data_IF_690351068687
#
_entry.id   IF_690351068687
#
_cell.length_a   1.000
_cell.length_b   1.000
_cell.length_c   1.000
_cell.angle_alpha   90.00
_cell.angle_beta   90.00
_cell.angle_gamma   90.00
#
_symmetry.space_group_name_H-M   'P 1'
#
loop_
_entity.id
_entity.type
_entity.pdbx_description
1 polymer ?
#
# COMPACT_ATOMS: atom_id res chain seq x y z
N UNK A 1 7.97 13.43 30.23
CA UNK A 1 6.68 13.87 29.32
C UNK A 1 7.19 12.63 28.27
N UNK A 2 6.17 11.66 28.22
CA UNK A 2 6.15 11.15 27.28
C UNK A 2 6.41 11.62 25.91
N UNK A 3 6.75 10.96 25.09
CA UNK A 3 6.82 11.81 23.43
C UNK A 3 5.95 10.93 23.23
N UNK A 4 4.57 11.92 22.66
CA UNK A 4 3.98 10.95 22.16
C UNK A 4 4.00 10.28 20.50
N UNK A 5 4.13 9.26 20.45
CA UNK A 5 4.96 8.82 18.83
C UNK A 5 3.71 8.37 18.07
N UNK A 6 3.40 8.28 16.95
CA UNK A 6 2.62 7.32 16.08
C UNK A 6 2.90 6.17 16.17
N UNK A 7 2.09 5.26 16.75
CA UNK A 7 1.89 4.15 17.14
C UNK A 7 2.52 2.96 15.59
N UNK A 8 1.91 3.70 14.87
CA UNK A 8 1.30 3.77 13.20
C UNK A 8 3.14 3.24 12.33
N UNK A 9 3.68 3.99 12.82
CA UNK A 9 5.21 4.17 12.72
C UNK A 9 6.87 4.15 13.19
N UNK A 10 6.32 3.98 14.24
CA UNK A 10 7.03 3.92 15.82
C UNK A 10 7.00 2.26 16.04
N UNK A 11 7.88 1.61 15.87
CA UNK A 11 7.83 -0.24 16.22
C UNK A 11 8.15 0.11 17.74
N UNK A 12 7.33 0.61 18.56
CA UNK A 12 7.64 0.88 20.20
C UNK A 12 6.06 0.08 20.74
N UNK A 13 6.15 -0.61 21.50
CA UNK A 13 5.10 -0.48 22.73
C UNK A 13 6.05 -1.11 24.17
N UNK A 14 5.51 -0.96 24.99
CA UNK A 14 5.31 -0.81 26.57
C UNK A 14 6.91 -1.58 27.06
N UNK A 15 6.30 -3.45 26.49
CA UNK A 15 7.44 -4.26 26.59
C UNK A 15 8.34 -4.24 25.55
N UNK A 16 8.16 -3.70 24.80
CA UNK A 16 9.27 -3.91 23.22
C UNK A 16 9.29 -2.23 22.46
N UNK A 17 10.23 -2.03 22.43
CA UNK A 17 10.92 -1.13 20.80
C UNK A 17 11.67 -1.93 19.90
N UNK A 18 12.35 -1.11 18.91
CA UNK A 18 13.12 -1.18 17.80
C UNK A 18 14.69 -0.72 18.86
N UNK A 19 15.67 -1.63 18.89
CA UNK A 19 17.16 -1.07 19.38
C UNK A 19 17.44 0.41 18.96
N UNK A 20 16.96 0.86 17.40
CA UNK A 20 17.38 2.24 17.31
C UNK A 20 16.55 3.54 18.40
N UNK A 21 16.05 3.05 18.64
CA UNK A 21 14.73 3.83 19.68
C UNK A 21 15.29 3.90 21.29
N UNK A 22 16.51 2.55 21.56
CA UNK A 22 17.08 3.23 23.25
C UNK A 22 17.50 4.34 23.52
N UNK A 23 16.94 4.86 24.76
CA UNK A 23 17.25 5.95 25.09
C UNK A 23 16.50 6.77 24.62
N UNK A 24 15.43 6.81 23.80
CA UNK A 24 14.67 7.88 23.52
C UNK A 24 13.20 7.67 23.66
N UNK A 25 13.21 6.47 23.38
CA UNK A 25 11.42 5.49 24.35
C UNK A 25 11.76 4.79 24.71
N UNK A 26 11.29 4.62 26.22
CA UNK A 26 11.39 3.58 27.50
C UNK A 26 10.65 2.70 26.74
N UNK A 27 10.96 1.32 26.83
CA UNK A 27 10.12 0.04 27.23
C UNK A 27 11.12 -1.19 27.84
N UNK A 28 10.05 -2.15 28.23
CA UNK A 28 11.37 -2.85 29.12
C UNK A 28 12.90 -3.77 28.93
N UNK A 29 12.48 -3.96 27.24
CA UNK A 29 13.39 -4.37 26.70
C UNK A 29 13.82 -3.82 24.98
N UNK A 30 14.68 -3.63 24.18
CA UNK A 30 14.73 -3.89 22.73
C UNK A 30 15.48 -4.93 21.71
N UNK A 31 15.12 -4.69 20.99
CA UNK A 31 15.08 -5.84 19.57
C UNK A 31 15.80 -4.80 18.11
N UNK A 32 17.11 -5.30 18.10
CA UNK A 32 17.53 -4.80 16.21
C UNK A 32 16.58 -5.25 15.41
N UNK A 33 15.53 -6.53 15.17
CA UNK A 33 14.82 -6.23 14.26
C UNK A 33 15.77 -7.69 13.51
N UNK A 34 14.42 -8.64 12.80
CA UNK A 34 15.34 -9.23 11.91
C UNK A 34 14.62 -9.31 10.17
N UNK A 35 15.41 -9.28 9.46
CA UNK A 35 14.89 -9.02 7.80
C UNK A 35 14.13 -10.32 7.44
N UNK A 36 12.79 -9.93 6.95
CA UNK A 36 11.88 -11.09 6.48
C UNK A 36 11.43 -10.25 4.94
N UNK A 37 10.50 -11.50 4.17
CA UNK A 37 9.55 -10.60 3.56
C UNK A 37 8.63 -11.51 3.03
N UNK A 38 7.47 -10.81 2.63
CA UNK A 38 6.21 -11.72 2.53
C UNK A 38 6.38 -12.82 1.34
N UNK A 39 6.12 -13.89 1.34
CA UNK A 39 5.66 -15.28 0.82
C UNK A 39 4.86 -15.26 0.13
N UNK A 40 3.85 -14.96 0.48
CA UNK A 40 2.03 -15.49 0.03
C UNK A 40 1.77 -14.00 -0.92
N UNK A 41 0.65 -13.95 -1.56
CA UNK A 41 0.25 -13.32 -2.44
C UNK A 41 -0.27 -11.68 -1.87
N UNK A 42 -1.10 -11.43 -0.56
CA UNK A 42 -1.39 -10.66 -0.12
C UNK A 42 -1.49 -11.23 1.62
N UNK A 43 -0.81 -10.57 2.72
CA UNK A 43 -1.31 -10.76 4.07
C UNK A 43 -1.89 -9.61 4.38
N UNK A 44 -2.94 -9.95 5.61
CA UNK A 44 -2.96 -8.17 6.63
C UNK A 44 -2.21 -8.41 7.60
N UNK A 45 -2.12 -6.67 7.99
CA UNK A 45 -1.17 -6.39 8.81
C UNK A 45 -2.58 -6.03 10.06
N UNK A 46 -2.23 -6.58 10.87
CA UNK A 46 -3.61 -6.57 12.57
C UNK A 46 -3.18 -5.66 13.09
N UNK A 47 -3.68 -5.27 13.72
CA UNK A 47 -4.02 -4.54 15.03
C UNK A 47 -3.15 -4.88 16.29
N UNK A 48 -3.62 -6.36 16.27
CA UNK A 48 -3.34 -7.15 17.63
C UNK A 48 -2.94 -8.52 16.76
N UNK A 49 -2.00 -9.51 17.73
CA UNK A 49 -1.89 -10.69 17.24
C UNK A 49 -2.97 -11.33 17.42
N UNK A 50 -4.31 -11.38 16.90
CA UNK A 50 -5.32 -11.65 16.56
C UNK A 50 -6.48 -12.17 14.80
N UNK A 51 -6.44 -13.18 14.56
CA UNK A 51 -6.95 -13.16 13.81
C UNK A 51 -8.59 -12.67 13.45
N UNK A 52 -9.16 -12.29 13.92
CA UNK A 52 -10.58 -11.61 14.27
C UNK A 52 -10.30 -9.65 14.67
N UNK A 53 -8.59 -9.31 14.80
CA UNK A 53 -7.61 -8.16 14.92
C UNK A 53 -8.65 -7.17 13.52
N UNK A 54 -8.70 -5.91 14.08
CA UNK A 54 -8.99 -4.82 12.99
C UNK A 54 -8.12 -4.94 12.03
N UNK A 55 -7.87 -4.81 10.63
CA UNK A 55 -7.37 -4.35 9.90
C UNK A 55 -6.63 -3.50 9.69
N UNK A 56 -5.51 -2.96 9.85
CA UNK A 56 -5.00 -2.23 9.68
C UNK A 56 -4.57 -1.61 7.68
N UNK A 57 -3.73 -2.73 7.68
CA UNK A 57 -2.91 -2.37 6.53
C UNK A 57 -2.87 -4.07 5.45
N UNK A 58 -2.31 -4.32 4.31
CA UNK A 58 -1.85 -4.99 3.67
C UNK A 58 -0.61 -5.00 3.21
N UNK A 59 -0.04 -5.80 3.44
CA UNK A 59 1.62 -6.64 2.26
C UNK A 59 0.91 -7.15 1.49
N UNK A 60 2.35 -7.02 0.52
CA UNK A 60 1.96 -7.93 -0.92
C UNK A 60 3.30 -8.71 -0.84
N UNK A 61 3.16 -9.68 -1.66
CA UNK A 61 4.45 -10.55 -2.20
C UNK A 61 5.43 -9.77 -2.46
N UNK A 62 6.41 -10.09 -1.81
CA UNK A 62 7.84 -9.74 -2.21
C UNK A 62 8.35 -8.24 -1.32
N UNK A 63 7.17 -7.81 -0.72
CA UNK A 63 7.50 -6.68 0.16
C UNK A 63 8.21 -7.00 1.52
N UNK A 64 8.87 -6.29 1.89
CA UNK A 64 10.17 -6.27 2.82
C UNK A 64 9.20 -6.02 4.26
N UNK A 65 9.98 -7.09 5.34
CA UNK A 65 8.93 -6.67 6.80
C UNK A 65 10.15 -6.73 7.79
N UNK A 66 10.75 -5.96 8.90
CA UNK A 66 11.37 -6.15 9.92
C UNK A 66 10.99 -6.76 11.06
N UNK A 67 11.21 -7.98 11.74
CA UNK A 67 10.05 -8.58 12.42
C UNK A 67 11.03 -8.12 13.60
N UNK A 68 10.28 -7.95 15.07
CA UNK A 68 11.18 -7.30 16.23
C UNK A 68 11.21 -8.24 17.56
N UNK A 69 9.67 -9.27 17.00
CA UNK A 69 9.19 -10.35 17.93
C UNK A 69 8.25 -11.46 16.80
N UNK A 70 8.88 -12.79 17.15
CA UNK A 70 7.87 -13.62 16.97
C UNK A 70 7.23 -14.27 18.85
N UNK A 71 6.27 -14.84 18.31
CA UNK A 71 5.47 -15.11 19.05
C UNK A 71 3.78 -15.74 19.16
N UNK A 72 3.58 -16.98 19.60
CA UNK A 72 2.75 -17.68 19.42
C UNK A 72 1.78 -17.78 17.92
N UNK A 73 3.13 -17.96 16.92
CA UNK A 73 2.73 -17.95 15.70
C UNK A 73 2.86 -16.55 15.00
N UNK A 74 2.56 -15.38 15.66
CA UNK A 74 2.70 -13.87 15.14
C UNK A 74 3.98 -13.51 15.09
N UNK A 75 4.18 -12.53 13.73
CA UNK A 75 5.34 -11.28 14.02
C UNK A 75 4.55 -10.61 14.07
N UNK A 76 5.30 -9.68 15.34
CA UNK A 76 5.24 -8.00 15.48
C UNK A 76 6.07 -7.42 14.35
N UNK A 77 6.23 -6.37 13.58
CA UNK A 77 7.42 -5.88 13.06
C UNK A 77 6.64 -4.25 12.31
N UNK A 78 7.39 -4.26 11.52
CA UNK A 78 7.52 -2.95 10.83
C UNK A 78 7.49 -3.23 8.85
N UNK A 79 6.56 -3.04 8.05
CA UNK A 79 6.44 -2.91 6.77
C UNK A 79 8.13 -2.16 6.18
N UNK A 80 8.86 -2.28 5.60
CA UNK A 80 10.37 -1.63 4.90
C UNK A 80 9.37 -0.78 3.92
N UNK A 81 8.21 -1.30 2.99
CA UNK A 81 8.25 -0.22 2.22
C UNK A 81 7.59 1.29 2.90
N UNK A 82 6.71 1.60 3.45
CA UNK A 82 5.73 2.74 4.17
C UNK A 82 6.34 2.61 5.90
N UNK A 83 6.98 1.91 6.26
CA UNK A 83 7.44 1.96 7.95
C UNK A 83 6.26 1.75 8.62
N UNK A 84 5.44 1.19 8.23
CA UNK A 84 4.08 1.08 8.96
C UNK A 84 3.89 -0.31 9.97
N UNK A 85 3.76 -0.29 11.36
CA UNK A 85 3.90 -1.09 12.21
C UNK A 85 2.42 -2.10 12.76
N UNK A 86 2.48 -3.76 12.88
CA UNK A 86 1.48 -3.75 12.81
C UNK A 86 1.99 -5.82 13.46
N UNK A 87 0.78 -6.38 13.16
CA UNK A 87 1.04 -7.99 13.73
C UNK A 87 0.58 -8.67 12.17
N UNK A 88 1.69 -9.79 11.98
CA UNK A 88 1.18 -10.22 10.82
C UNK A 88 1.31 -11.81 10.52
N UNK A 89 1.03 -13.46 10.34
CA UNK A 89 1.00 -14.30 11.32
C UNK A 89 2.50 -14.53 10.37
N UNK A 90 3.65 -15.13 11.26
CA UNK A 90 4.92 -15.09 11.46
C UNK A 90 5.21 -16.35 9.93
N UNK A 91 4.23 -17.29 9.75
CA UNK A 91 4.38 -18.40 8.67
C UNK A 91 3.85 -17.64 7.23
N UNK A 92 3.52 -16.54 7.07
CA UNK A 92 3.72 -15.84 5.67
C UNK A 92 5.17 -15.38 5.49
N UNK A 93 6.16 -15.55 6.44
CA UNK A 93 7.21 -14.64 6.19
C UNK A 93 8.39 -15.99 5.66
N UNK A 94 8.83 -15.04 4.56
CA UNK A 94 10.44 -16.22 4.07
C UNK A 94 11.28 -15.16 4.59
N UNK A 95 12.72 -15.90 4.03
CA UNK A 95 14.01 -15.36 4.18
C UNK A 95 14.14 -14.27 3.09
N UNK A 96 14.67 -13.19 3.01
CA UNK A 96 14.41 -12.08 2.29
C UNK A 96 15.31 -12.41 1.04
N UNK A 97 14.61 -12.36 -0.28
CA UNK A 97 14.90 -11.87 -1.74
C UNK A 97 14.96 -11.01 -2.16
N UNK A 98 15.99 -10.18 -2.64
CA UNK A 98 15.74 -8.71 -3.25
C UNK A 98 14.84 -9.09 -4.95
N UNK A 99 14.18 -7.93 -4.69
CA UNK A 99 13.01 -8.34 -6.34
C UNK A 99 13.80 -7.40 -7.25
N UNK A 100 13.66 -7.81 -8.62
CA UNK A 100 14.22 -7.23 -9.61
C UNK A 100 12.85 -6.32 -10.49
N UNK A 101 11.24 -7.19 -10.05
CA UNK A 101 10.44 -6.74 -11.04
C UNK A 101 9.14 -6.72 -9.91
N UNK A 102 8.38 -5.92 -10.38
CA UNK A 102 6.39 -5.92 -10.32
C UNK A 102 6.02 -6.31 -10.87
N UNK A 103 4.69 -6.21 -10.57
CA UNK A 103 3.67 -6.65 -11.44
C UNK A 103 2.83 -5.34 -11.67
N UNK A 104 2.69 -4.92 -12.82
CA UNK A 104 2.29 -3.74 -13.42
C UNK A 104 0.75 -3.46 -13.80
N UNK A 105 0.47 -4.90 -14.00
CA UNK A 105 -1.10 -5.66 -14.80
C UNK A 105 -1.72 -5.29 -12.95
N UNK A 106 -3.58 -5.09 -13.24
CA UNK A 106 -3.60 -4.64 -11.89
C UNK A 106 -3.95 -6.75 -11.42
N UNK A 107 -3.62 -7.60 -12.07
CA UNK A 107 -3.08 -8.94 -11.53
C UNK A 107 -2.49 -9.60 -12.84
N UNK A 108 -1.91 -10.58 -11.89
CA UNK A 108 -1.48 -11.74 -13.31
C UNK A 108 -1.48 -13.03 -12.16
N UNK A 109 -1.10 -14.33 -13.22
CA UNK A 109 -1.15 -15.63 -12.77
C UNK A 109 -0.02 -16.12 -12.48
N UNK A 110 0.66 -16.78 -11.05
CA UNK A 110 1.66 -17.60 -11.11
C UNK A 110 1.42 -19.35 -11.76
N UNK A 111 2.32 -19.18 -12.70
CA UNK A 111 2.30 -20.53 -13.29
C UNK A 111 2.95 -21.55 -13.13
N UNK A 112 3.26 -22.78 -13.20
CA UNK A 112 4.48 -23.95 -12.92
C UNK A 112 5.41 -23.96 -14.03
N UNK A 113 4.51 -23.61 -15.18
CA UNK A 113 5.68 -24.13 -16.31
C UNK A 113 5.52 -22.47 -17.17
N UNK A 114 6.10 -22.33 -18.44
CA UNK A 114 5.74 -21.29 -19.36
C UNK A 114 4.44 -21.67 -20.12
N UNK A 115 3.49 -22.07 -19.57
CA UNK A 115 2.39 -23.13 -20.46
C UNK A 115 0.83 -21.82 -20.25
N UNK A 116 0.34 -21.39 -20.72
CA UNK A 116 -1.14 -20.41 -20.23
C UNK A 116 -1.91 -21.02 -20.38
N UNK A 117 -1.89 -22.69 -20.51
CA UNK A 117 -3.14 -23.75 -20.50
C UNK A 117 -3.13 -24.34 -19.36
N UNK A 118 -2.38 -24.20 -18.22
CA UNK A 118 -1.86 -24.93 -17.16
C UNK A 118 -2.20 -24.13 -16.18
N UNK A 119 -3.22 -25.08 -15.12
CA UNK A 119 -3.74 -24.28 -13.62
C UNK A 119 -2.39 -22.98 -13.25
N UNK A 120 -3.14 -22.22 -12.89
CA UNK A 120 -2.14 -20.94 -11.85
C UNK A 120 -2.16 -21.61 -10.74
N UNK A 121 -1.29 -21.35 -10.45
CA UNK A 121 -0.41 -21.83 -8.63
C UNK A 121 -1.37 -20.88 -7.80
N UNK A 122 -1.40 -19.71 -8.18
CA UNK A 122 -1.91 -18.30 -7.32
C UNK A 122 -2.13 -17.34 -8.43
N UNK A 123 -3.01 -16.16 -7.55
CA UNK A 123 -2.87 -14.66 -8.39
C UNK A 123 -1.90 -14.27 -7.75
N UNK A 124 -1.48 -13.17 -8.55
CA UNK A 124 -0.53 -12.26 -7.65
C UNK A 124 -1.28 -11.24 -7.92
N UNK A 125 -1.09 -9.90 -7.43
CA UNK A 125 -1.93 -8.54 -7.53
C UNK A 125 -0.99 -7.12 -7.93
N UNK A 126 -1.27 -6.21 -8.72
CA UNK A 126 -0.53 -5.06 -8.49
C UNK A 126 0.22 -4.72 -7.36
N UNK A 127 1.64 -4.45 -7.96
CA UNK A 127 2.67 -4.06 -7.01
C UNK A 127 3.56 -5.61 -6.00
N UNK A 128 3.20 -6.49 -6.60
CA UNK A 128 3.55 -7.57 -6.07
C UNK A 128 5.21 -7.58 -6.07
N UNK A 129 6.02 -7.90 -6.05
CA UNK A 129 7.37 -8.25 -6.05
C UNK A 129 8.28 -9.63 -6.20
N UNK A 130 9.24 -10.04 -7.26
CA UNK A 130 9.68 -11.03 -7.57
C UNK A 130 11.02 -10.49 -8.33
N UNK A 131 11.91 -11.65 -8.32
CA UNK A 131 13.26 -11.50 -8.52
C UNK A 131 13.07 -12.39 -10.11
N UNK A 132 14.09 -12.03 -10.88
CA UNK A 132 13.73 -12.90 -12.41
C UNK A 132 14.86 -13.58 -12.97
N UNK A 133 14.93 -14.89 -12.76
CA UNK A 133 16.11 -15.66 -13.59
C UNK A 133 16.25 -15.42 -14.81
N UNK A 134 14.95 -15.47 -15.71
CA UNK A 134 14.91 -15.40 -16.76
C UNK A 134 14.16 -14.99 -17.76
N UNK A 135 13.65 -15.17 -18.98
CA UNK A 135 12.58 -14.75 -19.69
C UNK A 135 12.26 -16.42 -20.84
N UNK A 136 11.45 -16.72 -21.07
CA UNK A 136 11.10 -18.10 -21.85
C UNK A 136 9.27 -17.95 -22.34
N UNK A 137 9.33 -18.00 -23.98
CA UNK A 137 7.73 -18.38 -23.90
C UNK A 137 6.83 -17.22 -23.85
N UNK A 138 7.49 -15.53 -23.44
CA UNK A 138 6.41 -14.94 -23.09
C UNK A 138 5.89 -14.42 -21.30
N UNK A 139 7.15 -15.38 -20.66
CA UNK A 139 6.82 -15.44 -19.42
C UNK A 139 8.05 -15.29 -18.80
N UNK A 140 8.23 -14.43 -17.50
CA UNK A 140 9.23 -14.42 -16.76
C UNK A 140 9.39 -15.59 -15.82
N UNK A 141 10.62 -16.33 -15.81
CA UNK A 141 11.00 -16.84 -14.84
C UNK A 141 11.08 -16.36 -13.76
N UNK A 142 10.65 -17.17 -12.16
CA UNK A 142 11.04 -16.35 -11.16
C UNK A 142 12.66 -17.24 -10.14
N UNK A 143 13.15 -16.88 -9.64
CA UNK A 143 13.98 -16.98 -8.54
C UNK A 143 13.84 -18.26 -8.15
N UNK A 144 12.49 -17.68 -6.96
CA UNK A 144 11.69 -18.75 -6.33
C UNK A 144 11.00 -19.60 -6.58
N UNK A 145 10.91 -19.64 -7.73
CA UNK A 145 10.07 -20.84 -9.03
C UNK A 145 9.05 -20.52 -9.56
N UNK A 146 8.77 -21.02 -10.35
CA UNK A 146 7.28 -20.59 -11.32
C UNK A 146 7.41 -19.70 -12.21
N UNK A 147 6.30 -19.03 -13.25
CA UNK A 147 6.43 -18.48 -13.84
C UNK A 147 5.19 -17.51 -14.16
N UNK A 148 5.76 -16.04 -14.69
CA UNK A 148 4.33 -15.03 -14.45
C UNK A 148 4.29 -14.67 -16.66
N UNK A 149 3.01 -14.11 -16.55
CA UNK A 149 3.69 -13.61 -18.22
C UNK A 149 4.46 -11.86 -17.98
N UNK A 150 5.53 -11.39 -18.58
CA UNK A 150 6.31 -10.89 -19.20
C UNK A 150 5.05 -9.46 -19.11
N UNK A 151 4.17 -9.66 -19.96
CA UNK A 151 3.74 -8.38 -20.54
C UNK A 151 2.70 -7.95 -19.21
N UNK A 152 2.59 -8.64 -17.82
CA UNK A 152 1.97 -7.84 -16.60
C UNK A 152 3.14 -7.47 -15.68
N UNK A 153 4.07 -7.27 -15.85
CA UNK A 153 5.63 -7.01 -14.88
C UNK A 153 6.15 -6.13 -15.60
N UNK A 154 6.79 -5.26 -14.41
CA UNK A 154 7.93 -4.05 -14.86
C UNK A 154 8.93 -4.57 -14.07
N UNK A 155 10.18 -3.84 -14.96
CA UNK A 155 11.74 -3.70 -13.49
C UNK A 155 11.15 -3.04 -12.67
N UNK A 156 11.41 -2.73 -11.70
CA UNK A 156 11.82 -1.79 -10.65
C UNK A 156 12.70 -0.84 -11.03
N UNK A 157 13.63 -1.08 -11.56
CA UNK A 157 14.48 0.17 -12.20
C UNK A 157 13.94 1.25 -13.11
N UNK A 158 12.94 0.81 -13.83
CA UNK A 158 11.81 1.50 -14.70
C UNK A 158 10.42 1.64 -13.55
N UNK A 159 10.55 2.56 -13.10
CA UNK A 159 8.77 3.65 -12.42
C UNK A 159 7.97 3.90 -13.87
N UNK A 160 7.06 3.85 -13.75
CA UNK A 160 5.77 4.43 -14.78
C UNK A 160 5.68 5.82 -14.49
N UNK A 161 5.93 6.69 -15.56
CA UNK A 161 5.72 8.24 -15.04
C UNK A 161 3.94 8.57 -15.14
N UNK A 162 3.60 9.33 -13.91
CA UNK A 162 2.19 9.35 -13.83
C UNK A 162 1.27 8.31 -13.21
N UNK A 163 0.53 8.56 -12.29
CA UNK A 163 -0.09 7.76 -11.44
C UNK A 163 -1.50 7.88 -11.75
N UNK A 164 -1.95 8.93 -12.71
CA UNK A 164 -3.14 9.29 -12.66
C UNK A 164 -3.84 8.02 -13.36
N UNK A 165 -3.50 7.13 -14.83
CA UNK A 165 -3.89 6.13 -16.08
C UNK A 165 -3.74 5.14 -14.53
N UNK A 166 -2.61 4.74 -13.70
CA UNK A 166 -2.58 3.57 -12.99
C UNK A 166 -3.60 4.17 -12.35
N UNK A 167 -4.28 4.51 -11.88
CA UNK A 167 -5.26 4.37 -10.63
C UNK A 167 -6.39 4.52 -11.58
N UNK A 168 -7.03 4.87 -12.94
CA UNK A 168 -7.90 4.62 -13.62
C UNK A 168 -7.92 3.08 -13.68
N UNK A 169 -6.86 2.36 -13.79
CA UNK A 169 -7.12 0.65 -14.10
C UNK A 169 -7.23 -0.33 -12.73
N UNK A 170 -8.23 0.59 -11.80
CA UNK A 170 -8.64 0.60 -10.29
C UNK A 170 -9.75 0.57 -10.66
N UNK A 171 -10.44 1.18 -11.43
CA UNK A 171 -12.29 1.16 -11.41
C UNK A 171 -13.00 0.41 -11.63
N UNK A 172 -13.12 -0.14 -10.51
CA UNK A 172 -14.52 -0.96 -10.13
C UNK A 172 -14.43 -1.89 -8.89
N UNK A 173 -12.93 -1.64 -8.78
CA UNK A 173 -11.83 -2.38 -7.43
C UNK A 173 -12.80 -2.17 -6.36
N UNK A 174 -13.58 -3.02 -5.95
CA UNK A 174 -13.94 -3.33 -4.09
C UNK A 174 -13.21 -2.01 -3.33
N UNK A 175 -13.70 -1.81 -2.46
CA UNK A 175 -13.70 -0.90 -1.51
C UNK A 175 -13.42 -1.92 -0.04
N UNK A 176 -11.89 -1.75 0.15
CA UNK A 176 -11.67 -2.51 1.97
C UNK A 176 -10.77 -1.93 2.21
N UNK A 177 -11.54 -2.17 3.64
CA UNK A 177 -10.43 -1.44 4.77
C UNK A 177 -9.40 -1.57 5.22
N UNK A 178 -8.23 -1.12 4.74
CA UNK A 178 -7.10 -1.60 5.09
C UNK A 178 -6.45 -2.17 4.03
N UNK A 179 -6.81 -2.22 2.43
CA UNK A 179 -7.21 -2.63 1.34
C UNK A 179 -5.91 -2.30 0.94
N UNK A 180 -4.91 -3.41 0.59
CA UNK A 180 -4.03 -2.59 -0.73
C UNK A 180 -3.29 -2.99 -1.81
N UNK A 181 -4.44 -4.38 -2.10
CA UNK A 181 -4.57 -4.73 -3.44
C UNK A 181 -5.82 -5.03 -4.54
N UNK A 182 -5.47 -5.43 -5.58
CA UNK A 182 -6.63 -5.40 -6.72
C UNK A 182 -8.01 -6.66 -5.89
N UNK A 183 -7.61 -6.91 -5.45
CA UNK A 183 -8.85 -7.60 -4.45
C UNK A 183 -9.90 -6.81 -3.28
N UNK A 184 -8.92 -5.70 -3.30
CA UNK A 184 -9.72 -5.02 -2.30
C UNK A 184 -8.77 -3.34 -2.11
N UNK A 185 -9.38 -2.76 -1.94
CA UNK A 185 -8.83 -1.20 -1.66
C UNK A 185 -9.37 -0.16 -0.86
N UNK A 186 -8.30 0.37 0.25
CA UNK A 186 -9.13 1.38 0.65
C UNK A 186 -8.82 3.13 -0.05
N UNK A 187 -9.01 4.27 0.38
CA UNK A 187 -8.37 5.45 0.13
C UNK A 187 -7.39 5.64 -0.26
N UNK A 188 -6.52 6.00 0.83
CA UNK A 188 -5.48 5.65 0.92
C UNK A 188 -4.42 4.70 0.44
N UNK A 189 -4.78 3.65 0.33
CA UNK A 189 -4.45 2.73 -0.18
C UNK A 189 -4.06 2.75 -1.72
N UNK A 190 -5.23 3.09 -2.21
CA UNK A 190 -5.10 3.14 -3.84
C UNK A 190 -4.20 4.52 -4.00
N UNK A 191 -4.22 5.60 -3.16
CA UNK A 191 -3.15 6.51 -3.38
C UNK A 191 -1.65 5.91 -3.19
N UNK A 192 -1.75 5.20 -2.42
CA UNK A 192 -0.38 4.40 -2.09
C UNK A 192 0.19 3.78 -3.33
N UNK A 193 -0.51 2.48 -3.65
CA UNK A 193 0.04 1.86 -4.88
C UNK A 193 0.22 2.69 -5.72
N UNK A 194 -0.79 3.50 -6.14
CA UNK A 194 -0.44 4.01 -7.68
C UNK A 194 1.19 4.98 -7.48
N UNK A 195 0.99 5.77 -6.36
CA UNK A 195 2.25 6.25 -6.33
C UNK A 195 3.81 5.69 -6.12
N UNK A 196 3.42 4.82 -5.51
CA UNK A 196 4.71 4.37 -5.55
C UNK A 196 5.17 3.09 -6.56
N UNK A 197 4.05 2.97 -7.81
CA UNK A 197 4.51 2.55 -9.26
C UNK A 197 4.72 3.85 -9.61
N UNK A 198 4.43 5.08 -9.57
CA UNK A 198 4.79 6.13 -9.80
C UNK A 198 6.73 6.82 -9.25
N UNK A 199 6.97 6.04 -8.60
CA UNK A 199 8.31 6.15 -7.93
C UNK A 199 8.29 6.92 -6.70
N UNK A 200 7.23 6.97 -6.75
CA UNK A 200 7.09 8.15 -5.06
C UNK A 200 6.45 7.27 -3.80
N UNK A 201 7.35 7.76 -2.62
CA UNK A 201 6.75 7.34 -1.88
C UNK A 201 5.82 7.49 -1.02
N UNK A 202 4.71 7.16 -0.29
CA UNK A 202 4.07 7.28 0.56
C UNK A 202 3.15 6.52 1.46
N UNK A 203 2.88 7.44 2.85
CA UNK A 203 2.94 6.85 3.87
C UNK A 203 1.38 6.05 4.09
N UNK A 204 1.36 5.19 4.41
CA UNK A 204 -0.66 4.03 4.54
C UNK A 204 -1.77 5.09 4.75
N UNK A 205 -1.37 6.06 5.76
CA UNK A 205 -2.86 6.44 6.00
C UNK A 205 -2.78 7.98 5.18
N UNK A 206 -4.26 8.29 5.15
CA UNK A 206 -4.43 9.60 4.33
C UNK A 206 -4.15 11.29 5.31
N UNK A 207 -4.15 11.02 6.32
CA UNK A 207 -3.46 11.94 7.62
C UNK A 207 -1.65 12.15 7.14
N UNK A 208 -1.21 10.99 6.97
CA UNK A 208 -0.15 11.03 6.86
C UNK A 208 0.56 11.39 5.90
N UNK A 209 -0.16 10.92 4.36
CA UNK A 209 -0.21 11.61 3.09
C UNK A 209 -0.64 12.87 3.16
N UNK A 210 -1.49 13.52 3.57
CA UNK A 210 -2.08 14.64 3.41
C UNK A 210 -0.92 15.62 4.29
N UNK A 211 -0.26 14.89 5.42
CA UNK A 211 0.92 16.34 5.79
C UNK A 211 2.00 16.03 4.95
N UNK A 212 2.65 15.16 4.47
CA UNK A 212 3.67 14.95 3.77
C UNK A 212 4.05 15.03 2.60
N UNK A 213 3.10 14.48 1.91
CA UNK A 213 3.14 14.53 0.05
C UNK A 213 3.24 15.87 -0.31
N UNK A 214 3.76 16.04 -1.37
CA UNK A 214 4.27 17.52 -2.19
C UNK A 214 4.39 18.75 -1.71
N UNK A 215 3.96 19.57 -2.42
CA UNK A 215 3.58 20.63 -1.96
C UNK A 215 2.19 20.48 -2.09
N UNK A 216 2.37 21.79 -0.29
CA UNK A 216 0.72 21.91 -0.46
C UNK A 216 -0.05 23.10 -0.79
N UNK A 217 -1.45 22.95 -1.51
CA UNK A 217 -2.18 23.89 -2.11
C UNK A 217 -2.67 25.02 -1.32
N UNK A 218 -2.70 26.66 -1.32
CA UNK A 218 -3.50 27.55 -0.62
C UNK A 218 -4.76 27.46 -0.14
N UNK A 219 -5.20 27.20 1.53
CA UNK A 219 -7.07 27.81 1.73
C UNK A 219 -6.83 28.76 1.89
N UNK A 220 -8.10 29.43 1.16
CA UNK A 220 -9.01 28.60 1.09
C UNK A 220 -9.00 28.23 -0.91
N UNK A 221 -9.06 26.69 -1.12
CA UNK A 221 -8.52 26.70 -2.66
C UNK A 221 -9.71 26.70 -3.71
N UNK A 222 -9.01 26.49 -4.53
CA UNK A 222 -10.34 27.35 -6.03
C UNK A 222 -10.57 25.95 -6.87
N UNK A 223 -11.40 25.36 -6.96
CA UNK A 223 -11.81 24.28 -7.87
C UNK A 223 -11.22 24.16 -8.83
N UNK A 224 -11.00 25.50 -9.37
CA UNK A 224 -10.40 25.73 -10.82
C UNK A 224 -9.53 25.58 -11.23
N UNK A 225 -8.56 25.40 -10.17
CA UNK A 225 -7.28 25.44 -9.92
C UNK A 225 -6.49 24.28 -9.89
N UNK A 226 -7.47 23.07 -9.70
CA UNK A 226 -7.35 21.80 -9.18
C UNK A 226 -6.41 21.24 -10.91
N UNK A 227 -5.42 20.43 -10.75
CA UNK A 227 -5.02 20.05 -11.61
C UNK A 227 -5.55 18.36 -11.89
N UNK A 228 -5.36 17.64 -13.32
CA UNK A 228 -5.38 16.24 -13.03
C UNK A 228 -3.68 15.51 -12.22
N UNK A 229 -3.91 15.21 -11.10
CA UNK A 229 -2.89 14.57 -10.42
C UNK A 229 -2.74 14.90 -9.30
N UNK A 230 -3.75 16.38 -8.54
CA UNK A 230 -3.60 16.88 -7.76
C UNK A 230 -4.49 15.76 -6.63
N UNK A 231 -4.17 15.53 -5.44
CA UNK A 231 -4.37 14.58 -3.94
C UNK A 231 -5.43 15.74 -3.27
N UNK A 232 -6.54 15.25 -3.46
CA UNK A 232 -7.36 16.09 -2.08
C UNK A 232 -7.95 15.04 -0.86
N UNK A 233 -7.62 15.54 0.35
CA UNK A 233 -7.88 14.95 1.03
C UNK A 233 -8.91 15.57 2.31
N UNK A 234 -9.74 14.73 2.87
CA UNK A 234 -10.72 15.11 3.69
C UNK A 234 -10.70 14.20 4.92
N UNK A 235 -11.10 14.35 6.35
CA UNK A 235 -11.09 13.86 7.65
C UNK A 235 -11.74 12.14 7.10
N UNK A 236 -10.53 11.13 7.22
CA UNK A 236 -10.58 9.99 7.15
C UNK A 236 -11.03 9.32 5.35
N UNK A 237 -10.62 10.74 4.26
CA UNK A 237 -10.36 10.09 3.32
C UNK A 237 -9.89 11.11 2.46
N UNK A 238 -9.46 10.08 1.04
CA UNK A 238 -8.67 10.57 -0.21
C UNK A 238 -8.83 9.94 -1.76
N UNK A 239 -8.74 11.29 -2.45
CA UNK A 239 -8.46 10.61 -4.05
C UNK A 239 -7.82 11.47 -4.72
N UNK A 240 -8.12 11.49 -6.14
CA UNK A 240 -7.30 12.46 -7.24
C UNK A 240 -7.93 12.89 -7.71
N UNK A 241 -7.88 14.05 -8.06
CA UNK A 241 -8.27 15.11 -9.17
C UNK A 241 -8.26 14.46 -10.88
N UNK A 242 -8.99 14.45 -11.26
CA UNK A 242 -8.94 14.40 -12.76
C UNK A 242 -8.90 15.47 -13.36
N UNK A 243 -8.95 16.65 -12.96
CA UNK A 243 -9.35 17.66 -14.07
C UNK A 243 -10.84 17.54 -14.55
N UNK A 244 -11.57 18.86 -14.77
CA UNK A 244 -12.84 19.13 -15.76
C UNK A 244 -13.92 18.95 -13.94
N UNK A 245 -13.72 18.82 -13.16
CA UNK A 245 -14.22 19.07 -11.80
C UNK A 245 -14.54 16.95 -12.11
N UNK A 246 -13.92 16.33 -12.22
CA UNK A 246 -13.54 14.98 -11.68
C UNK A 246 -12.75 14.34 -10.74
N UNK A 247 -12.89 13.36 -9.86
CA UNK A 247 -12.50 13.21 -8.85
C UNK A 247 -12.81 11.20 -8.75
N UNK A 248 -11.52 10.80 -8.64
CA UNK A 248 -11.03 8.81 -8.42
C UNK A 248 -11.04 8.80 -7.44
N UNK A 249 -12.01 7.93 -6.26
CA UNK A 249 -11.75 7.65 -5.21
C UNK A 249 -12.16 5.89 -4.83
N UNK A 250 -11.14 4.88 -3.96
CA UNK A 250 -11.62 3.98 -3.50
C UNK A 250 -13.00 4.60 -2.24
N UNK A 251 -14.13 3.96 -2.48
CA UNK A 251 -14.87 4.56 -1.28
C UNK A 251 -16.12 4.05 -0.65
N UNK A 252 -16.25 4.23 0.34
CA UNK A 252 -17.18 3.45 1.26
C UNK A 252 -18.76 3.96 0.84
N UNK A 253 -19.16 4.91 0.11
CA UNK A 253 -20.41 5.19 -0.66
C UNK A 253 -21.12 4.42 -1.60
N UNK A 254 -20.33 4.16 -3.04
CA UNK A 254 -20.01 2.48 -3.61
C UNK A 254 -20.06 1.58 -3.50
N UNK A 255 -18.86 1.42 -1.99
CA UNK A 255 -18.31 0.41 -2.63
C UNK A 255 -17.33 -0.24 -2.66
N UNK A 256 -16.61 0.54 -4.08
CA UNK A 256 -15.45 0.68 -4.90
C UNK A 256 -15.00 1.30 -5.16
N UNK A 257 -14.26 1.65 -6.18
CA UNK A 257 -13.42 2.80 -6.73
C UNK A 257 -14.20 3.25 -7.73
N UNK A 258 -14.74 4.63 -7.70
CA UNK A 258 -15.38 4.98 -8.95
C UNK A 258 -15.07 6.58 -9.19
N UNK A 259 -15.25 7.02 -10.27
CA UNK A 259 -15.18 8.36 -10.09
C UNK A 259 -16.46 9.32 -10.10
N UNK A 260 -16.64 10.52 -9.62
CA UNK A 260 -17.59 11.02 -9.07
C UNK A 260 -17.51 12.42 -9.45
N UNK A 261 -18.41 13.18 -9.62
CA UNK A 261 -18.28 15.41 -9.92
C UNK A 261 -17.83 15.33 -8.48
N UNK A 262 -16.21 15.87 -8.85
CA UNK A 262 -15.91 16.29 -7.30
C UNK A 262 -17.08 17.52 -6.87
N UNK A 263 -17.65 18.21 -7.07
CA UNK A 263 -18.80 19.24 -6.65
C UNK A 263 -19.53 18.30 -5.81
N UNK A 264 -20.49 17.10 -6.45
CA UNK A 264 -20.86 16.24 -5.51
C UNK A 264 -20.29 15.80 -4.34
N UNK A 265 -19.10 15.02 -4.35
CA UNK A 265 -17.97 14.81 -3.55
C UNK A 265 -18.01 15.59 -1.88
N UNK A 266 -17.90 16.84 -3.10
CA UNK A 266 -17.53 18.17 -1.75
C UNK A 266 -18.87 18.21 -1.01
N UNK A 267 -19.93 18.39 -1.61
CA UNK A 267 -21.13 18.74 -0.68
C UNK A 267 -21.73 17.88 0.25
N UNK A 268 -21.39 16.56 -0.08
CA UNK A 268 -21.31 15.59 0.50
C UNK A 268 -20.42 15.33 1.62
N UNK A 269 -19.26 15.97 1.58
CA UNK A 269 -18.03 16.01 2.99
C UNK A 269 -18.37 17.36 3.36
N UNK A 270 -18.49 18.39 3.07
CA UNK A 270 -19.42 19.58 3.73
C UNK A 270 -20.76 18.83 5.09
N UNK A 271 -21.71 18.51 4.39
CA UNK A 271 -23.00 17.88 4.65
C UNK A 271 -22.31 16.97 6.06
N UNK A 272 -21.48 16.12 6.05
CA UNK A 272 -21.01 15.44 6.49
C UNK A 272 -20.29 16.33 7.85
N UNK A 273 -19.68 17.63 7.92
CA UNK A 273 -18.68 17.98 8.86
C UNK A 273 -16.84 17.59 8.96
N UNK A 274 -17.05 17.06 7.29
CA UNK A 274 -15.98 16.77 7.15
C UNK A 274 -15.05 17.28 5.61
N UNK A 275 -15.14 18.43 5.98
CA UNK A 275 -14.58 19.60 4.59
C UNK A 275 -13.14 19.17 4.24
N UNK A 276 -12.85 19.77 2.99
CA UNK A 276 -11.55 19.05 2.66
C UNK A 276 -10.39 19.64 3.53
N UNK A 277 -9.40 19.05 4.05
CA UNK A 277 -8.02 19.31 5.16
C UNK A 277 -6.82 19.68 4.32
N UNK A 278 -6.76 19.17 2.98
CA UNK A 278 -5.22 18.79 2.47
C UNK A 278 -5.62 19.32 0.65
N UNK A 279 -4.84 19.49 -0.37
CA UNK A 279 -4.61 19.67 -1.34
C UNK A 279 -3.11 19.51 -1.64
N UNK A 280 -2.36 18.12 -2.08
CA UNK A 280 -1.46 17.89 -2.53
C UNK A 280 -1.13 18.00 -3.96
N UNK A 281 0.07 19.13 -4.57
CA UNK A 281 0.15 18.27 -5.58
C UNK A 281 2.01 18.16 -5.71
N UNK A 282 2.15 16.83 -6.55
CA UNK A 282 2.78 16.32 -6.43
C UNK A 282 3.79 16.55 -8.13
#
# INVERSE_FOLDING_TARGET
MTQSFDRRVTPARPDLAAEHYRGRIAADRYAVGEARQVGVPVVTLSFSPDANARQESQLLLGEGFTVYEERDGWAWGQALLDGYVGYLPAATLVHPMPPTHIVSALSTHLYRAADLKLRPLCRLGFGARFAVAGERDGFLELVAGGFVFAKHAASLERPEPGYVGTAEAFLGVPYLWGGRSADGVDCSGLLQLVLQRAGIAAPRDSDQQAATLGQALPVPWDCARLHAGDLVFFPGHAGIALGDGRFLHANAFDMRVSIHPLGDVLARAEAAGQPVSAIRRL
#
